data_IF_753430897925
#
_entry.id   IF_753430897925
#
_cell.length_a   1.000
_cell.length_b   1.000
_cell.length_c   1.000
_cell.angle_alpha   90.00
_cell.angle_beta   90.00
_cell.angle_gamma   90.00
#
_symmetry.space_group_name_H-M   'P 1'
#
loop_
_entity.id
_entity.type
_entity.pdbx_description
1 polymer ?
#
# COMPACT_ATOMS: atom_id res chain seq x y z
N UNK A 1 -5.29 8.28 7.79
CA UNK A 1 -5.51 7.20 6.87
C UNK A 1 -5.59 5.98 7.20
N UNK A 2 -6.76 5.41 6.50
CA UNK A 2 -7.12 4.09 7.20
C UNK A 2 -6.23 2.87 6.04
N UNK A 3 -6.23 2.02 6.25
CA UNK A 3 -5.53 0.85 5.57
C UNK A 3 -6.59 0.75 4.38
N UNK A 4 -8.15 1.11 4.39
CA UNK A 4 -8.48 0.34 2.96
C UNK A 4 -8.86 1.50 2.04
N UNK A 5 -8.58 2.87 2.42
CA UNK A 5 -8.15 3.97 1.45
C UNK A 5 -6.55 4.09 0.94
N UNK A 6 -5.77 3.53 1.84
CA UNK A 6 -4.37 3.12 1.52
C UNK A 6 -4.18 2.00 -0.04
N UNK A 7 -4.82 0.60 0.41
CA UNK A 7 -5.18 -0.12 -0.56
C UNK A 7 -5.50 0.07 -1.63
N UNK A 8 -6.82 1.49 -1.70
CA UNK A 8 -7.22 2.03 -3.23
C UNK A 8 -6.43 2.59 -3.81
N UNK A 9 -5.72 3.16 -2.88
CA UNK A 9 -4.49 4.32 -4.11
C UNK A 9 -3.25 3.50 -4.17
N UNK A 10 -3.11 2.21 -3.37
CA UNK A 10 -1.93 1.34 -4.06
C UNK A 10 -2.54 0.57 -5.53
N UNK A 11 -3.46 0.11 -5.04
CA UNK A 11 -4.00 -0.81 -6.55
C UNK A 11 -4.36 0.68 -8.18
N UNK A 12 -4.95 1.73 -7.31
CA UNK A 12 -4.62 2.59 -8.47
C UNK A 12 -3.30 3.06 -9.06
N UNK A 13 -2.22 3.42 -8.51
CA UNK A 13 -0.79 3.14 -8.07
C UNK A 13 -0.36 2.20 -9.20
N UNK A 14 -0.79 0.84 -9.39
CA UNK A 14 -0.67 -0.26 -10.24
C UNK A 14 1.14 -0.06 -10.23
N UNK A 15 1.73 -0.14 -9.06
CA UNK A 15 3.34 0.12 -8.53
C UNK A 15 3.41 -1.52 -8.11
N UNK A 16 2.58 -2.30 -7.59
CA UNK A 16 3.05 -4.05 -7.33
C UNK A 16 2.57 -4.51 -8.62
N UNK A 17 3.02 -5.18 -8.73
CA UNK A 17 2.82 -6.72 -10.16
C UNK A 17 1.32 -7.28 -8.82
N UNK A 18 0.71 -7.61 -9.82
CA UNK A 18 -0.86 -8.19 -9.08
C UNK A 18 -1.83 -7.31 -8.30
N UNK A 19 -2.66 -7.81 -7.41
CA UNK A 19 -3.81 -7.07 -6.84
C UNK A 19 -2.85 -6.56 -5.74
N UNK A 20 -3.37 -5.41 -5.38
CA UNK A 20 -2.85 -4.64 -4.13
C UNK A 20 -3.11 -5.76 -2.77
N UNK A 21 -4.52 -6.20 -2.79
CA UNK A 21 -4.54 -7.27 -1.98
C UNK A 21 -4.04 -8.57 -1.72
N UNK A 22 -2.51 -8.94 -2.53
CA UNK A 22 -1.02 -9.60 -2.41
C UNK A 22 -0.22 -8.83 -1.59
N UNK A 23 -0.51 -7.44 -1.22
CA UNK A 23 0.91 -6.55 -0.54
C UNK A 23 0.69 -6.47 1.08
N UNK A 24 1.57 -6.81 2.09
CA UNK A 24 0.85 -6.83 3.47
C UNK A 24 1.21 -5.56 4.07
N UNK A 25 0.05 -5.45 4.91
CA UNK A 25 0.44 -3.92 5.77
C UNK A 25 2.05 -4.64 6.57
N UNK A 26 2.37 -3.24 6.34
CA UNK A 26 3.72 -3.56 7.44
C UNK A 26 3.75 -2.24 8.98
N UNK A 27 2.90 -0.96 8.48
CA UNK A 27 3.00 -0.08 9.20
C UNK A 27 1.69 0.74 9.16
N UNK A 28 1.07 1.40 9.62
CA UNK A 28 -0.48 2.31 9.50
C UNK A 28 0.04 3.19 10.64
N UNK A 29 0.24 4.50 10.37
CA UNK A 29 0.30 5.96 11.18
C UNK A 29 0.15 6.90 10.09
N UNK A 30 1.33 7.76 10.12
CA UNK A 30 1.29 8.89 9.26
C UNK A 30 1.15 8.37 8.02
N UNK A 31 1.52 7.44 7.34
CA UNK A 31 1.25 6.59 6.33
C UNK A 31 0.98 5.46 6.00
N UNK A 32 0.44 4.31 5.57
CA UNK A 32 0.47 2.92 4.87
C UNK A 32 1.92 2.52 4.33
N UNK A 33 2.45 2.03 4.81
CA UNK A 33 3.68 1.15 4.78
C UNK A 33 3.22 -0.69 3.76
N UNK A 34 3.55 -0.57 3.16
CA UNK A 34 3.27 -2.25 2.15
C UNK A 34 4.57 -2.73 1.48
N UNK A 35 4.31 -4.08 2.17
CA UNK A 35 5.00 -5.08 1.18
C UNK A 35 4.58 -6.03 0.36
N UNK A 36 5.30 -6.13 -0.80
CA UNK A 36 4.75 -6.87 -1.84
C UNK A 36 6.57 -7.51 -2.28
N UNK A 37 6.91 -8.82 -1.98
CA UNK A 37 7.52 -9.50 -2.57
C UNK A 37 8.73 -8.49 -1.51
N UNK A 38 9.69 -8.02 -2.97
CA UNK A 38 11.49 -7.60 -2.57
C UNK A 38 11.05 -5.72 -2.45
N UNK A 39 9.90 -5.69 -3.11
CA UNK A 39 8.97 -4.11 -2.69
C UNK A 39 8.53 -3.69 -1.36
N UNK A 40 9.11 -2.34 -1.01
CA UNK A 40 8.20 -1.58 -0.11
C UNK A 40 7.75 -0.24 -0.47
N UNK A 41 6.37 -0.11 -0.41
CA UNK A 41 5.17 0.59 -0.92
C UNK A 41 5.07 2.04 0.26
N UNK A 42 5.48 3.09 0.24
CA UNK A 42 4.72 4.12 1.43
C UNK A 42 3.94 4.50 0.61
N UNK A 43 2.70 4.88 1.08
CA UNK A 43 1.31 5.77 0.56
C UNK A 43 1.05 6.90 1.35
N UNK A 44 1.15 7.96 1.14
CA UNK A 44 0.74 8.92 1.74
C UNK A 44 -0.55 9.65 2.10
N UNK A 45 -1.03 11.37 2.58
CA UNK A 45 -2.34 10.92 2.83
C UNK A 45 -2.93 12.23 1.89
N UNK A 46 -2.13 12.45 0.83
CA UNK A 46 -2.13 13.72 0.02
C UNK A 46 -1.65 13.48 -1.38
#
# INVERSE_FOLDING_TARGET
>A
MDEARARGVLAAANVVAGAADGARLLALGENAVFAAGDLVVKVGRD
#
